data_IF_448092671455
#
_entry.id   IF_448092671455
#
_cell.length_a   1.000
_cell.length_b   1.000
_cell.length_c   1.000
_cell.angle_alpha   90.00
_cell.angle_beta   90.00
_cell.angle_gamma   90.00
#
_symmetry.space_group_name_H-M   'P 1'
#
loop_
_entity.id
_entity.type
_entity.pdbx_description
1 polymer ?
#
# COMPACT_ATOMS: atom_id res chain seq x y z
N UNK A 1 -3.90 1.98 -11.29
CA UNK A 1 -2.35 2.38 -10.98
C UNK A 1 -2.24 0.72 -9.78
N UNK A 2 -1.04 0.57 -9.82
CA UNK A 2 -0.40 -0.93 -8.57
C UNK A 2 -0.57 -0.30 -7.48
N UNK A 3 -1.51 -0.51 -6.02
CA UNK A 3 -1.52 -0.13 -4.87
C UNK A 3 -0.59 -1.03 -3.74
N UNK A 4 -0.08 -2.02 -4.34
CA UNK A 4 0.99 -2.81 -4.17
C UNK A 4 2.02 -3.07 -4.65
N UNK A 5 3.03 -3.47 -4.47
CA UNK A 5 4.60 -4.26 -5.17
C UNK A 5 4.70 -5.46 -4.86
N UNK A 6 4.87 -6.42 -5.36
CA UNK A 6 5.46 -7.64 -5.34
C UNK A 6 6.90 -7.63 -5.21
N UNK A 7 7.90 -7.38 -4.84
CA UNK A 7 9.23 -7.84 -5.34
C UNK A 7 9.69 -9.65 -4.91
N UNK A 8 9.56 -10.03 -5.92
CA UNK A 8 10.00 -11.42 -5.84
C UNK A 8 11.12 -11.97 -6.26
N UNK A 9 12.02 -12.58 -5.06
CA UNK A 9 13.20 -12.66 -5.78
C UNK A 9 13.61 -14.68 -5.45
N UNK A 10 14.34 -14.77 -6.42
CA UNK A 10 14.85 -16.19 -6.16
C UNK A 10 15.78 -15.71 -4.69
N UNK A 11 15.98 -16.80 -3.43
CA UNK A 11 16.44 -16.61 -2.73
C UNK A 11 17.71 -17.85 -2.58
N UNK A 12 17.71 -18.93 -3.29
CA UNK A 12 18.67 -19.72 -3.79
C UNK A 12 19.70 -19.67 -4.53
N UNK A 13 19.19 -18.20 -5.42
CA UNK A 13 20.73 -18.28 -6.43
C UNK A 13 21.67 -17.05 -5.32
N UNK A 14 23.28 -17.72 -5.85
CA UNK A 14 24.29 -16.82 -4.71
C UNK A 14 24.14 -15.61 -5.13
N UNK A 15 23.56 -14.91 -6.60
CA UNK A 15 23.52 -13.68 -6.60
C UNK A 15 22.31 -12.95 -6.77
N UNK A 16 21.46 -13.43 -5.84
CA UNK A 16 20.39 -12.91 -5.67
C UNK A 16 20.24 -11.23 -4.85
N UNK A 17 21.67 -11.06 -4.22
CA UNK A 17 21.60 -9.74 -3.50
C UNK A 17 22.38 -8.43 -4.64
N UNK A 18 22.90 -9.26 -5.68
CA UNK A 18 23.65 -8.29 -6.85
C UNK A 18 21.98 -8.26 -7.99
N UNK A 19 21.14 -8.86 -7.79
CA UNK A 19 20.19 -8.80 -8.64
C UNK A 19 18.58 -8.10 -7.87
N UNK A 20 19.18 -8.17 -6.80
CA UNK A 20 18.03 -7.11 -5.50
C UNK A 20 18.64 -5.58 -6.20
N UNK A 21 19.84 -5.34 -6.20
CA UNK A 21 20.71 -4.16 -6.04
C UNK A 21 20.34 -3.13 -7.66
N UNK A 22 20.42 -4.21 -8.83
CA UNK A 22 20.18 -4.18 -9.93
C UNK A 22 18.55 -3.51 -10.24
N UNK A 23 17.59 -4.47 -9.50
CA UNK A 23 16.40 -4.04 -9.97
C UNK A 23 15.64 -2.53 -9.27
N UNK A 24 16.57 -2.11 -7.83
CA UNK A 24 16.17 -1.19 -7.18
C UNK A 24 16.97 -0.02 -7.77
N UNK A 25 18.04 0.05 -8.58
CA UNK A 25 18.52 0.76 -9.47
C UNK A 25 17.33 0.95 -10.81
N UNK A 26 16.88 0.07 -11.08
CA UNK A 26 15.76 0.40 -12.29
C UNK A 26 14.90 1.01 -11.39
N UNK A 27 14.31 0.40 -10.50
CA UNK A 27 13.00 1.21 -9.70
C UNK A 27 13.25 2.44 -9.84
N UNK A 28 14.58 2.82 -8.84
CA UNK A 28 14.97 4.28 -8.81
C UNK A 28 14.63 4.84 -10.15
N UNK A 29 15.33 4.67 -11.32
CA UNK A 29 15.28 5.29 -12.40
C UNK A 29 14.31 5.59 -12.78
N UNK A 30 13.22 4.90 -12.65
CA UNK A 30 11.78 5.06 -12.88
C UNK A 30 11.22 6.21 -12.66
N UNK A 31 11.34 6.23 -11.03
CA UNK A 31 10.74 7.09 -10.28
C UNK A 31 9.79 6.29 -9.87
N UNK A 32 9.91 5.09 -9.05
CA UNK A 32 9.21 3.77 -8.60
C UNK A 32 9.83 3.68 -7.15
N UNK A 33 10.78 3.45 -7.23
CA UNK A 33 11.79 3.00 -5.94
C UNK A 33 11.59 3.77 -4.44
N UNK A 34 10.93 5.02 -4.62
CA UNK A 34 10.77 6.16 -3.58
C UNK A 34 9.62 5.67 -2.69
N UNK A 35 9.56 5.74 -1.42
CA UNK A 35 8.23 5.43 -0.65
C UNK A 35 7.56 6.79 -0.56
N UNK A 36 8.17 7.77 -1.00
CA UNK A 36 7.82 9.49 -1.89
C UNK A 36 6.35 8.64 -3.08
N UNK A 37 6.36 8.14 -3.75
CA UNK A 37 5.50 7.18 -4.98
C UNK A 37 4.06 6.82 -4.21
N UNK A 38 4.18 6.58 -2.84
CA UNK A 38 2.91 6.13 -2.23
C UNK A 38 2.58 4.54 -2.62
N UNK A 39 3.60 3.71 -2.56
CA UNK A 39 3.26 2.56 -3.24
C UNK A 39 4.40 1.61 -2.33
N UNK A 40 3.01 0.90 -1.19
CA UNK A 40 3.80 -0.25 -0.36
C UNK A 40 4.58 -0.98 -1.57
N UNK A 41 5.53 -1.96 -0.81
CA UNK A 41 6.25 -2.46 -1.51
C UNK A 41 6.42 -3.99 -0.04
N UNK A 42 6.33 -4.92 -0.68
CA UNK A 42 6.42 -6.43 -0.21
C UNK A 42 7.58 -7.33 -0.83
N UNK A 43 8.80 -7.82 -0.21
CA UNK A 43 9.66 -8.90 -0.50
C UNK A 43 9.28 -10.05 -0.56
N UNK A 44 9.30 -11.04 -1.32
CA UNK A 44 8.84 -11.92 -1.28
C UNK A 44 10.03 -12.65 -2.00
N UNK A 45 10.82 -13.92 -0.48
CA UNK A 45 12.33 -14.34 -1.07
C UNK A 45 11.47 -16.11 -1.28
N UNK A 46 11.47 -16.53 -2.71
CA UNK A 46 11.12 -17.45 -3.19
C UNK A 46 12.06 -18.39 -3.66
N UNK A 47 11.41 -19.84 -3.58
CA UNK A 47 12.13 -21.18 -3.70
C UNK A 47 13.06 -21.95 -2.84
N UNK A 48 12.00 -21.54 -1.78
CA UNK A 48 13.10 -21.79 -0.16
C UNK A 48 12.93 -23.33 -0.68
N UNK A 49 12.42 -24.39 -1.43
CA UNK A 49 12.30 -25.64 -1.52
C UNK A 49 13.73 -26.18 -1.90
N UNK A 50 14.44 -25.25 -2.36
CA UNK A 50 15.30 -25.22 -2.96
C UNK A 50 17.03 -25.28 -2.65
N UNK A 51 16.54 -25.30 -1.03
CA UNK A 51 17.69 -24.94 0.14
C UNK A 51 18.08 -25.95 0.72
N UNK A 52 19.39 -26.40 1.22
CA UNK A 52 19.40 -27.06 2.43
C UNK A 52 18.91 -26.89 3.85
N UNK A 53 18.98 -27.29 4.46
CA UNK A 53 18.88 -27.00 6.10
C UNK A 53 19.41 -26.40 7.02
N UNK A 54 20.95 -26.08 6.59
CA UNK A 54 21.77 -25.31 7.19
C UNK A 54 21.53 -23.52 6.48
N UNK A 55 21.31 -23.63 4.67
CA UNK A 55 21.20 -22.25 4.15
C UNK A 55 19.85 -21.83 4.26
N UNK A 56 18.44 -22.41 4.91
CA UNK A 56 17.28 -22.28 4.99
C UNK A 56 17.43 -21.88 6.55
N UNK A 57 17.91 -22.16 7.62
CA UNK A 57 18.53 -21.56 8.48
C UNK A 57 18.79 -20.26 8.54
N UNK A 58 20.01 -20.03 7.82
CA UNK A 58 20.93 -18.24 7.48
C UNK A 58 19.48 -17.51 6.81
N UNK A 59 18.89 -18.00 5.27
CA UNK A 59 17.82 -17.37 5.02
C UNK A 59 16.67 -16.84 6.12
N UNK A 60 16.03 -17.67 7.10
CA UNK A 60 15.08 -17.22 8.16
C UNK A 60 15.70 -16.34 9.22
N UNK A 61 16.87 -16.52 9.69
CA UNK A 61 17.44 -15.56 10.35
C UNK A 61 17.69 -14.56 9.56
N UNK A 62 18.34 -14.39 8.11
CA UNK A 62 18.63 -12.82 7.67
C UNK A 62 17.40 -12.31 7.64
N UNK A 63 15.99 -13.07 7.22
CA UNK A 63 14.58 -12.36 7.10
C UNK A 63 13.92 -11.59 8.37
N UNK A 64 14.28 -12.23 9.75
CA UNK A 64 14.12 -11.80 10.65
C UNK A 64 14.56 -10.18 10.87
N UNK A 65 16.01 -10.24 10.59
CA UNK A 65 17.06 -9.25 10.50
C UNK A 65 16.69 -8.09 9.34
N UNK A 66 15.73 -8.11 8.54
CA UNK A 66 15.23 -7.65 7.52
C UNK A 66 14.69 -6.64 7.67
N UNK A 67 15.25 -5.27 7.60
CA UNK A 67 13.85 -4.30 8.09
C UNK A 67 12.85 -4.25 6.84
N UNK A 68 13.03 -5.07 5.41
CA UNK A 68 11.97 -5.13 4.53
C UNK A 68 11.31 -6.33 5.09
N UNK A 69 10.93 -7.09 6.37
CA UNK A 69 9.92 -7.96 6.67
C UNK A 69 9.98 -8.89 5.62
N UNK A 70 10.78 -9.53 4.52
CA UNK A 70 10.24 -10.70 3.37
C UNK A 70 9.36 -11.48 4.09
N UNK A 71 8.59 -11.85 3.04
CA UNK A 71 7.66 -13.73 3.48
C UNK A 71 8.69 -14.11 2.31
N UNK A 72 8.58 -15.57 3.19
CA UNK A 72 9.32 -16.68 2.72
C UNK A 72 8.65 -17.61 2.29
N UNK A 73 8.60 -18.18 0.83
CA UNK A 73 8.13 -19.05 -0.29
C UNK A 73 8.01 -19.97 -0.87
N UNK A 74 7.69 -21.13 -1.07
CA UNK A 74 8.07 -21.85 -2.36
C UNK A 74 6.79 -21.53 -3.19
N UNK A 75 6.88 -20.72 -4.50
CA UNK A 75 6.11 -20.69 -5.42
C UNK A 75 5.64 -22.25 -6.31
N UNK A 76 6.54 -23.03 -6.10
CA UNK A 76 6.58 -24.63 -6.90
C UNK A 76 5.84 -25.62 -5.92
N UNK A 77 6.19 -25.37 -4.26
CA UNK A 77 5.51 -26.36 -3.44
C UNK A 77 3.97 -26.13 -2.96
N UNK A 78 3.81 -24.43 -2.76
CA UNK A 78 2.81 -23.38 -2.26
C UNK A 78 3.31 -23.13 -0.91
N UNK A 79 4.15 -23.71 -0.21
CA UNK A 79 4.58 -23.07 1.11
C UNK A 79 4.83 -21.87 1.28
N UNK A 80 4.17 -21.39 2.25
CA UNK A 80 4.32 -19.85 2.57
C UNK A 80 3.58 -19.09 1.87
N UNK A 81 2.39 -19.48 1.13
CA UNK A 81 1.39 -18.67 0.20
C UNK A 81 0.28 -18.40 0.73
N UNK A 82 -0.44 -19.05 1.72
CA UNK A 82 -1.02 -18.75 2.86
C UNK A 82 -0.95 -16.80 3.63
N UNK A 83 0.69 -17.28 3.75
CA UNK A 83 1.14 -16.26 4.65
C UNK A 83 1.51 -15.10 3.96
N UNK A 84 1.63 -15.34 2.82
CA UNK A 84 1.48 -13.97 1.64
C UNK A 84 0.63 -13.45 1.52
N UNK A 85 -0.13 -14.29 1.36
CA UNK A 85 -1.66 -13.84 0.80
C UNK A 85 -1.99 -12.60 2.20
N UNK A 86 -2.32 -13.56 3.52
CA UNK A 86 -2.52 -12.80 4.59
C UNK A 86 -1.79 -11.10 4.76
N UNK A 87 -0.14 -11.08 4.61
CA UNK A 87 0.32 -10.30 4.28
C UNK A 87 0.21 -9.20 3.26
N UNK A 88 -0.77 -9.85 2.27
CA UNK A 88 -0.76 -8.57 1.15
C UNK A 88 -2.33 -7.92 1.79
N UNK A 89 -3.12 -8.98 2.20
CA UNK A 89 -4.44 -8.41 2.88
C UNK A 89 -4.38 -7.26 4.00
N UNK A 90 -3.15 -7.60 4.88
CA UNK A 90 -3.08 -6.79 6.10
C UNK A 90 -2.15 -5.37 5.42
N UNK A 91 -1.76 -5.50 4.15
CA UNK A 91 -0.97 -4.12 3.56
C UNK A 91 -1.96 -3.33 2.59
N UNK A 92 -3.08 -4.04 2.05
CA UNK A 92 -4.03 -3.33 1.42
C UNK A 92 -4.38 -2.84 2.44
N UNK A 93 -4.92 -3.33 3.49
CA UNK A 93 -6.18 -2.87 4.58
C UNK A 93 -5.92 -1.74 5.64
N UNK A 94 -3.96 -2.03 5.78
CA UNK A 94 -3.38 -1.11 6.76
C UNK A 94 -3.29 0.41 5.50
N UNK A 95 -3.40 0.15 4.42
CA UNK A 95 -3.49 1.82 3.27
C UNK A 95 -4.76 2.60 3.77
N UNK A 96 -5.51 2.50 4.27
CA UNK A 96 -6.73 3.22 4.71
C UNK A 96 -5.92 5.07 5.17
N UNK A 97 -6.54 6.07 4.30
CA UNK A 97 -5.90 7.36 4.69
C UNK A 97 -7.39 7.64 5.40
N UNK A 98 -7.50 8.12 6.43
CA UNK A 98 -8.50 8.98 7.38
C UNK A 98 -8.58 10.04 7.24
N UNK A 99 -9.78 10.83 6.06
CA UNK A 99 -9.61 12.38 6.03
C UNK A 99 -10.96 13.04 6.50
N UNK A 100 -10.64 14.20 6.16
CA UNK A 100 -11.62 15.39 6.65
C UNK A 100 -11.98 15.79 5.42
N UNK A 101 -13.59 15.86 5.36
CA UNK A 101 -13.45 16.66 4.03
C UNK A 101 -14.55 17.62 4.25
N UNK A 102 -14.62 18.91 4.59
CA UNK A 102 -15.85 19.74 4.24
C UNK A 102 -16.34 19.87 2.73
N UNK A 103 -17.86 19.54 3.19
CA UNK A 103 -18.44 19.39 1.65
C UNK A 103 -19.70 20.50 1.62
N UNK A 104 -19.68 22.01 0.63
CA UNK A 104 -20.63 22.60 0.76
C UNK A 104 -21.90 22.17 -0.13
N UNK A 105 -23.13 22.48 0.40
CA UNK A 105 -24.50 22.29 -0.18
C UNK A 105 -24.34 22.34 -1.52
N UNK A 106 -23.94 22.56 -2.14
CA UNK A 106 -23.62 22.73 -3.88
C UNK A 106 -22.86 21.97 -4.51
N UNK A 107 -22.36 21.00 -3.79
CA UNK A 107 -21.38 20.11 -3.91
C UNK A 107 -21.85 18.59 -3.56
N UNK A 108 -23.42 18.48 -4.15
CA UNK A 108 -24.21 17.43 -4.07
C UNK A 108 -23.44 15.85 -4.85
N UNK A 109 -22.90 16.21 -6.08
CA UNK A 109 -21.97 15.24 -6.39
C UNK A 109 -21.33 14.46 -5.88
N UNK A 110 -20.45 15.11 -5.00
CA UNK A 110 -19.18 14.56 -4.42
C UNK A 110 -19.81 14.26 -2.84
N UNK A 111 -20.77 14.70 -2.39
CA UNK A 111 -21.48 13.74 -1.55
C UNK A 111 -21.83 12.52 -1.60
N UNK A 112 -22.48 12.33 -2.42
CA UNK A 112 -22.78 11.14 -3.08
C UNK A 112 -21.79 10.30 -3.50
N UNK A 113 -20.88 10.89 -4.36
CA UNK A 113 -19.72 9.95 -4.41
C UNK A 113 -18.55 9.14 -2.87
N UNK A 114 -18.45 10.26 -1.99
CA UNK A 114 -18.34 10.13 -0.52
C UNK A 114 -18.96 8.64 -0.33
N UNK A 115 -20.23 8.88 -0.57
CA UNK A 115 -21.17 7.25 0.42
C UNK A 115 -21.38 6.11 -0.46
N UNK A 116 -20.73 6.32 -1.50
CA UNK A 116 -20.93 5.32 -2.30
C UNK A 116 -19.29 5.10 -2.52
N UNK A 117 -17.81 5.56 -2.27
CA UNK A 117 -16.70 4.96 -2.59
C UNK A 117 -15.83 5.20 -1.38
N UNK A 118 -16.59 5.36 -0.27
CA UNK A 118 -15.94 5.61 1.17
C UNK A 118 -16.20 5.12 2.77
N UNK A 119 -16.05 4.48 3.17
CA UNK A 119 -16.26 4.63 4.26
C UNK A 119 -16.81 5.49 5.31
N UNK A 120 -18.29 6.40 5.42
CA UNK A 120 -18.43 7.30 6.23
C UNK A 120 -18.40 7.42 7.67
N UNK A 121 -16.93 7.59 8.40
CA UNK A 121 -17.08 7.80 9.93
C UNK A 121 -17.86 8.28 11.28
N UNK A 122 -17.82 9.83 10.53
CA UNK A 122 -18.44 10.94 10.80
C UNK A 122 -19.14 11.86 10.25
N UNK A 123 -20.38 12.56 10.38
CA UNK A 123 -20.78 13.52 9.64
C UNK A 123 -21.21 14.66 10.44
N UNK A 124 -20.73 16.09 10.23
CA UNK A 124 -21.43 16.57 11.27
C UNK A 124 -22.32 18.48 10.18
N UNK A 125 -23.00 19.05 10.75
CA UNK A 125 -23.34 19.79 9.45
C UNK A 125 -23.36 21.10 10.38
N UNK A 126 -22.46 22.11 9.47
CA UNK A 126 -22.01 23.35 10.31
C UNK A 126 -23.46 24.43 9.77
N UNK A 127 -23.56 25.46 10.98
CA UNK A 127 -24.83 25.95 10.60
C UNK A 127 -24.16 27.05 9.41
N UNK A 128 -23.12 27.08 8.47
CA UNK A 128 -22.52 27.97 7.49
C UNK A 128 -23.03 27.11 6.65
N UNK A 129 -23.88 26.02 6.35
CA UNK A 129 -24.58 25.34 5.26
C UNK A 129 -23.33 24.43 4.63
N UNK A 130 -22.24 24.31 5.16
CA UNK A 130 -20.86 23.19 5.06
C UNK A 130 -21.08 22.02 5.77
N UNK A 131 -21.30 20.45 5.19
CA UNK A 131 -21.16 19.22 6.09
C UNK A 131 -19.61 18.81 6.72
N UNK A 132 -19.21 18.72 7.37
CA UNK A 132 -17.34 18.24 7.55
C UNK A 132 -18.33 16.55 7.82
N UNK A 133 -17.67 15.57 6.77
CA UNK A 133 -17.46 14.49 6.74
C UNK A 133 -15.92 13.76 7.46
N UNK A 134 -15.89 12.92 8.03
CA UNK A 134 -14.56 12.01 8.47
C UNK A 134 -14.93 10.10 7.89
N UNK A 135 -14.02 10.61 7.03
CA UNK A 135 -13.97 9.14 6.18
C UNK A 135 -12.87 8.31 6.34
N UNK A 136 -13.58 7.26 5.98
CA UNK A 136 -11.77 5.84 5.74
C UNK A 136 -11.60 5.91 4.27
N UNK A 137 -10.54 6.08 3.63
CA UNK A 137 -10.46 6.14 2.25
C UNK A 137 -9.36 5.19 2.00
N UNK A 138 -9.79 4.03 1.04
CA UNK A 138 -8.73 3.27 0.83
C UNK A 138 -7.13 3.68 -0.17
N UNK A 139 -6.21 3.87 -0.28
CA UNK A 139 -5.43 4.41 -0.98
C UNK A 139 -5.64 4.84 -2.29
N UNK A 140 -5.99 3.56 -2.79
CA UNK A 140 -5.99 3.49 -4.53
C UNK A 140 -7.30 4.23 -4.79
N UNK A 141 -8.36 4.90 -3.94
CA UNK A 141 -8.97 5.63 -4.44
C UNK A 141 -8.70 7.02 -4.37
N UNK A 142 -7.93 7.55 -3.51
CA UNK A 142 -7.01 8.92 -3.37
C UNK A 142 -7.12 9.87 -4.93
N UNK A 143 -6.34 9.66 -5.98
CA UNK A 143 -6.54 10.29 -6.88
C UNK A 143 -7.67 9.85 -7.80
N UNK A 144 -8.96 9.72 -7.39
CA UNK A 144 -10.22 9.39 -7.43
C UNK A 144 -10.44 10.75 -6.98
N UNK A 145 -10.68 10.84 -5.67
CA UNK A 145 -11.00 11.54 -4.62
C UNK A 145 -10.70 13.20 -5.15
N UNK A 146 -9.57 12.73 -5.12
CA UNK A 146 -8.73 14.29 -5.95
C UNK A 146 -9.42 15.00 -6.77
N UNK A 147 -9.49 13.73 -7.78
CA UNK A 147 -10.38 14.42 -9.13
C UNK A 147 -11.92 15.18 -8.92
N UNK A 148 -12.47 14.37 -8.22
CA UNK A 148 -13.81 14.83 -7.45
C UNK A 148 -13.94 16.65 -6.39
N UNK A 149 -12.85 16.17 -6.08
CA UNK A 149 -12.72 17.63 -5.26
C UNK A 149 -12.04 18.52 -6.23
N UNK A 150 -11.23 18.47 -6.96
CA UNK A 150 -11.20 19.84 -8.37
C UNK A 150 -12.45 20.24 -8.96
N UNK A 151 -13.36 19.08 -9.61
CA UNK A 151 -14.58 18.93 -9.61
C UNK A 151 -15.59 20.28 -9.31
N UNK A 152 -15.49 19.85 -7.89
CA UNK A 152 -16.25 20.83 -6.87
C UNK A 152 -15.53 22.17 -6.63
N UNK A 153 -14.46 22.50 -7.27
CA UNK A 153 -13.63 23.53 -6.51
C UNK A 153 -13.17 23.72 -4.60
N UNK A 154 -12.47 22.55 -4.79
CA UNK A 154 -11.80 21.76 -4.02
C UNK A 154 -10.79 21.73 -3.22
N UNK A 155 -9.83 21.39 -2.18
CA UNK A 155 -8.66 20.85 -2.47
C UNK A 155 -8.27 19.93 -1.33
N UNK A 156 -7.47 18.99 -0.69
CA UNK A 156 -7.75 18.21 0.05
C UNK A 156 -6.70 19.67 1.10
N UNK A 157 -7.08 19.76 2.09
CA UNK A 157 -6.57 20.20 3.13
C UNK A 157 -5.07 19.26 3.63
N UNK A 158 -3.63 19.92 3.88
CA UNK A 158 -3.05 19.25 4.85
C UNK A 158 -2.91 18.61 5.89
N UNK A 159 -3.60 17.53 5.75
CA UNK A 159 -3.92 17.00 7.11
C UNK A 159 -2.83 16.96 8.01
N UNK A 160 -3.81 17.43 8.80
CA UNK A 160 -3.24 17.64 10.51
C UNK A 160 -3.15 16.36 11.12
N UNK A 161 -2.35 16.10 11.10
CA UNK A 161 -1.52 15.02 12.32
C UNK A 161 -1.74 15.09 13.23
N UNK A 162 -2.61 13.88 13.80
CA UNK A 162 -2.37 14.27 15.42
C UNK A 162 -1.83 12.96 16.06
#
# INVERSE_FOLDING_TARGET
>A
AADLILHVRDIAHPESAAQKEDVERVLGELGAGSAADGKTRLEVWNKIDTLNDARRSEIEHAAQRSDAAPVLISAATGEGIERLLAEIERTLSMSDDILVIDVPASAGHLRHWLYENTEVLARDAGDDGIERFRIRLERSKRGRLEGRLQEAGLRLGAASSN
#
